data_IF_078424098172
#
_entry.id   IF_078424098172
#
_cell.length_a   1.000
_cell.length_b   1.000
_cell.length_c   1.000
_cell.angle_alpha   90.00
_cell.angle_beta   90.00
_cell.angle_gamma   90.00
#
_symmetry.space_group_name_H-M   'P 1'
#
loop_
_entity.id
_entity.type
_entity.pdbx_description
1 polymer ?
#
# COMPACT_ATOMS: atom_id res chain seq x y z
N UNK A 1 39.36 15.26 -0.48
CA UNK A 1 38.21 15.98 -0.33
C UNK A 1 37.70 15.49 -1.45
N UNK A 2 37.84 15.70 -2.74
CA UNK A 2 37.06 14.99 -4.17
C UNK A 2 37.04 13.44 -3.65
N UNK A 3 37.69 12.23 -3.14
CA UNK A 3 37.69 10.97 -3.16
C UNK A 3 36.42 10.13 -1.69
N UNK A 4 36.17 11.46 -1.23
CA UNK A 4 35.19 11.36 0.27
C UNK A 4 34.14 11.31 -0.09
N UNK A 5 33.69 12.25 -0.81
CA UNK A 5 32.33 12.89 -1.83
C UNK A 5 31.82 11.22 -2.55
N UNK A 6 32.97 11.31 -3.14
CA UNK A 6 32.63 10.01 -4.41
C UNK A 6 32.35 8.89 -3.80
N UNK A 7 33.09 8.26 -2.60
CA UNK A 7 32.61 7.30 -1.73
C UNK A 7 31.14 7.20 -1.33
N UNK A 8 30.78 8.48 -0.43
CA UNK A 8 29.70 9.06 0.12
C UNK A 8 28.42 8.87 -1.28
N UNK A 9 28.50 9.78 -2.66
CA UNK A 9 27.73 8.90 -3.59
C UNK A 9 27.84 7.55 -4.12
N UNK A 10 28.70 6.94 -3.85
CA UNK A 10 28.87 5.17 -4.03
C UNK A 10 27.84 4.48 -3.44
N UNK A 11 28.27 4.83 -1.65
CA UNK A 11 27.56 4.17 -0.65
C UNK A 11 25.88 4.56 -1.28
N UNK A 12 25.51 5.48 -1.13
CA UNK A 12 24.13 5.88 -1.51
C UNK A 12 23.73 5.59 -2.55
N UNK A 13 24.43 5.08 -3.72
CA UNK A 13 24.06 4.39 -4.76
C UNK A 13 23.71 2.94 -3.97
N UNK A 14 24.22 2.15 -3.39
CA UNK A 14 24.37 1.04 -3.05
C UNK A 14 23.12 0.90 -1.53
N UNK A 15 23.30 1.77 -1.30
CA UNK A 15 22.21 1.69 0.25
C UNK A 15 20.57 1.79 -0.67
N UNK A 16 20.45 1.71 -2.05
CA UNK A 16 19.02 1.91 -2.57
C UNK A 16 18.74 0.25 -2.40
N UNK A 17 17.42 0.36 -2.20
CA UNK A 17 16.59 -0.70 -1.57
C UNK A 17 16.74 -1.86 -3.40
N UNK A 18 17.47 -2.53 -2.79
CA UNK A 18 17.59 -4.07 -4.12
C UNK A 18 16.25 -4.62 -3.85
N UNK A 19 15.64 -4.62 -5.42
CA UNK A 19 14.51 -5.25 -5.17
C UNK A 19 14.23 -6.96 -5.88
N UNK A 20 13.64 -7.21 -4.35
CA UNK A 20 13.85 -8.65 -4.17
C UNK A 20 12.28 -9.81 -5.31
N UNK A 21 12.88 -10.21 -5.97
CA UNK A 21 12.02 -10.72 -6.83
C UNK A 21 10.51 -11.39 -6.23
N UNK A 22 9.46 -10.99 -6.51
CA UNK A 22 7.98 -11.60 -6.11
C UNK A 22 8.01 -13.45 -6.24
N UNK A 23 7.45 -14.09 -5.93
CA UNK A 23 7.19 -15.32 -6.58
C UNK A 23 6.73 -16.04 -7.64
N UNK A 24 5.68 -14.66 -7.98
CA UNK A 24 4.69 -14.86 -9.42
C UNK A 24 5.47 -13.95 -10.50
N UNK A 25 6.38 -13.67 -10.02
CA UNK A 25 7.28 -12.10 -11.30
C UNK A 25 8.46 -12.98 -12.12
N UNK A 26 8.63 -14.72 -11.75
CA UNK A 26 9.51 -15.52 -12.17
C UNK A 26 8.89 -15.83 -13.29
N UNK A 27 8.96 -15.57 -14.69
CA UNK A 27 8.95 -15.96 -16.07
C UNK A 27 10.67 -16.59 -16.13
N UNK A 28 11.40 -17.28 -15.16
CA UNK A 28 12.17 -17.60 -15.72
C UNK A 28 12.50 -18.83 -15.78
N UNK A 29 13.27 -19.78 -16.59
CA UNK A 29 13.84 -20.89 -16.75
C UNK A 29 14.44 -21.43 -15.50
N UNK A 30 14.47 -21.48 -14.72
CA UNK A 30 15.30 -22.30 -13.33
C UNK A 30 14.40 -23.48 -13.27
N UNK A 31 14.91 -24.27 -13.62
CA UNK A 31 14.69 -26.01 -13.23
C UNK A 31 14.65 -26.29 -11.93
N UNK A 32 13.77 -25.85 -10.96
CA UNK A 32 13.96 -25.77 -9.87
C UNK A 32 12.68 -27.00 -9.68
N UNK A 33 13.25 -28.26 -9.96
CA UNK A 33 12.54 -29.57 -9.28
C UNK A 33 11.76 -29.73 -8.08
N UNK A 34 10.53 -29.16 -8.26
CA UNK A 34 9.32 -29.84 -7.17
C UNK A 34 8.37 -30.29 -8.25
N UNK A 35 8.55 -31.43 -8.23
CA UNK A 35 7.38 -32.50 -9.05
C UNK A 35 5.51 -31.77 -8.87
N UNK A 36 5.44 -31.30 -9.63
CA UNK A 36 4.24 -31.13 -9.80
C UNK A 36 4.02 -30.84 -11.39
N UNK A 37 3.13 -31.93 -11.77
CA UNK A 37 2.94 -32.71 -13.26
C UNK A 37 2.83 -31.32 -14.05
N UNK A 38 3.79 -30.87 -15.21
CA UNK A 38 3.70 -30.48 -16.45
C UNK A 38 2.69 -31.19 -16.88
N UNK A 39 1.22 -30.37 -17.09
CA UNK A 39 -0.25 -30.36 -17.57
C UNK A 39 -0.57 -29.56 -17.99
N UNK A 40 -0.47 -29.06 -18.82
CA UNK A 40 -1.48 -28.07 -19.81
C UNK A 40 -2.13 -27.31 -19.22
N UNK A 41 -1.64 -26.09 -18.40
CA UNK A 41 -2.34 -25.19 -17.58
C UNK A 41 -2.21 -23.46 -18.48
N UNK A 42 -1.86 -24.09 -20.25
CA UNK A 42 -1.94 -23.04 -20.99
C UNK A 42 -3.21 -22.70 -21.91
N UNK A 43 -4.44 -23.33 -21.30
CA UNK A 43 -5.56 -22.68 -22.25
C UNK A 43 -7.14 -22.77 -21.07
N UNK A 44 -7.06 -22.84 -19.94
CA UNK A 44 -8.43 -22.34 -19.27
C UNK A 44 -9.02 -21.35 -19.41
N UNK A 45 -9.79 -21.04 -20.66
CA UNK A 45 -10.52 -19.56 -20.70
C UNK A 45 -10.99 -19.24 -19.35
N UNK A 46 -11.26 -19.97 -18.42
CA UNK A 46 -11.88 -19.85 -17.10
C UNK A 46 -11.01 -19.10 -15.89
N UNK A 47 -9.58 -19.09 -16.25
CA UNK A 47 -8.38 -18.78 -15.48
C UNK A 47 -8.16 -17.15 -15.80
N UNK A 48 -8.29 -17.37 -17.47
CA UNK A 48 -8.10 -15.81 -18.29
C UNK A 48 -9.33 -14.80 -17.95
N UNK A 49 -10.54 -15.35 -17.28
CA UNK A 49 -12.00 -14.67 -17.55
C UNK A 49 -11.59 -14.07 -16.27
N UNK A 50 -11.02 -14.51 -14.96
CA UNK A 50 -10.63 -13.98 -13.61
C UNK A 50 -9.63 -13.63 -13.43
N UNK A 51 -8.75 -13.50 -14.00
CA UNK A 51 -7.50 -12.52 -14.17
C UNK A 51 -6.19 -13.23 -12.47
N UNK A 52 -6.73 -14.76 -12.29
CA UNK A 52 -5.86 -15.38 -11.57
C UNK A 52 -4.25 -14.70 -11.38
N UNK A 53 -3.45 -14.34 -12.31
CA UNK A 53 -2.34 -14.48 -12.33
C UNK A 53 -2.05 -12.77 -11.77
N UNK A 54 -2.71 -11.84 -11.95
CA UNK A 54 -3.02 -10.44 -11.26
C UNK A 54 -3.35 -10.45 -10.04
N UNK A 55 -4.12 -10.63 -9.70
CA UNK A 55 -4.54 -11.19 -8.16
C UNK A 55 -3.59 -11.89 -7.75
N UNK A 56 -3.33 -12.68 -8.01
CA UNK A 56 -2.01 -13.67 -7.67
C UNK A 56 -0.95 -12.70 -7.48
N UNK A 57 -0.42 -11.87 -8.40
CA UNK A 57 0.23 -10.58 -8.10
C UNK A 57 -0.19 -9.77 -7.06
N UNK A 58 -0.98 -9.40 -7.68
CA UNK A 58 -1.14 -7.64 -5.98
C UNK A 58 -1.57 -8.75 -4.87
N UNK A 59 -1.93 -9.71 -4.50
CA UNK A 59 -1.70 -10.11 -3.46
C UNK A 59 -0.04 -10.26 -2.59
N UNK A 60 0.63 -10.53 -3.85
CA UNK A 60 1.84 -10.91 -2.86
C UNK A 60 2.03 -9.56 -3.06
N UNK A 61 2.09 -8.43 -3.94
CA UNK A 61 2.84 -7.07 -3.48
C UNK A 61 2.36 -6.38 -2.42
N UNK A 62 0.73 -6.88 -2.21
CA UNK A 62 0.41 -6.47 -0.76
C UNK A 62 0.58 -6.83 0.67
N UNK A 63 1.56 -8.62 0.56
CA UNK A 63 1.87 -9.07 1.73
C UNK A 63 3.60 -8.33 1.57
N UNK A 64 3.59 -8.29 0.34
CA UNK A 64 5.69 -7.59 0.54
C UNK A 64 5.15 -6.29 1.46
N UNK A 65 4.37 -5.29 1.44
CA UNK A 65 4.25 -3.78 1.94
C UNK A 65 4.12 -4.04 3.17
N UNK A 66 3.53 -5.18 3.89
CA UNK A 66 3.29 -5.90 5.28
C UNK A 66 4.58 -6.28 5.70
N UNK A 67 5.42 -7.07 5.47
CA UNK A 67 6.61 -7.34 5.72
C UNK A 67 7.82 -6.66 6.02
N UNK A 68 7.90 -5.84 4.72
CA UNK A 68 9.20 -4.70 4.53
C UNK A 68 9.00 -3.83 4.77
N UNK A 69 7.15 -3.17 5.41
CA UNK A 69 7.28 -2.09 5.81
C UNK A 69 6.75 -1.98 7.34
N UNK A 70 6.99 -3.60 7.91
CA UNK A 70 6.92 -3.43 9.24
C UNK A 70 4.80 -3.24 10.28
N UNK A 71 3.99 -3.03 9.04
CA UNK A 71 2.73 -2.59 8.76
C UNK A 71 1.86 -3.88 9.87
N UNK A 72 1.28 -3.60 10.97
CA UNK A 72 0.43 -4.62 11.86
C UNK A 72 -0.40 -5.05 10.99
N UNK A 73 -0.69 -6.37 11.66
CA UNK A 73 -1.76 -6.93 10.35
C UNK A 73 -3.62 -6.88 10.98
N UNK A 74 -3.32 -5.80 12.05
CA UNK A 74 -4.74 -4.92 11.97
C UNK A 74 -5.20 -3.58 10.88
N UNK A 75 -3.89 -3.74 10.57
CA UNK A 75 -4.55 -2.70 9.22
C UNK A 75 -5.22 -3.18 8.34
N UNK A 76 -5.13 -4.60 7.93
CA UNK A 76 -5.85 -5.62 7.26
C UNK A 76 -7.54 -5.46 7.63
N UNK A 77 -7.60 -5.20 8.62
CA UNK A 77 -9.15 -5.39 8.99
C UNK A 77 -9.81 -3.46 8.80
N UNK A 78 -9.24 -2.70 8.52
CA UNK A 78 -9.45 -1.36 8.43
C UNK A 78 -10.20 -1.33 6.95
N UNK A 79 -11.38 -0.55 7.15
CA UNK A 79 -12.51 -0.65 6.45
C UNK A 79 -12.26 0.14 4.83
N UNK A 80 -11.45 1.13 5.52
CA UNK A 80 -10.54 1.98 4.40
C UNK A 80 -9.74 1.26 3.50
N UNK A 81 -8.85 -0.03 4.36
CA UNK A 81 -7.67 -0.52 3.77
C UNK A 81 -8.36 -1.52 2.33
N UNK A 82 -9.75 -2.12 2.57
CA UNK A 82 -10.31 -2.68 1.79
C UNK A 82 -10.91 -1.49 0.66
N UNK A 83 -11.68 -0.39 1.40
CA UNK A 83 -12.18 0.56 0.37
C UNK A 83 -11.06 1.07 -0.57
N UNK A 84 -9.69 1.11 -0.56
CA UNK A 84 -9.00 1.60 -1.23
C UNK A 84 -8.36 0.92 -2.70
N UNK A 85 -8.31 -0.65 -1.97
CA UNK A 85 -8.21 -1.12 -3.29
C UNK A 85 -9.63 -1.83 -3.75
N UNK A 86 -10.36 -2.08 -3.44
CA UNK A 86 -11.56 -2.16 -4.19
C UNK A 86 -11.77 -0.93 -5.18
N UNK A 87 -11.65 0.39 -4.71
CA UNK A 87 -11.81 2.01 -5.32
C UNK A 87 -10.74 1.64 -6.31
N UNK A 88 -9.67 1.43 -6.13
CA UNK A 88 -8.65 1.34 -7.09
C UNK A 88 -8.71 0.51 -8.36
N UNK A 89 -9.54 -0.83 -7.81
CA UNK A 89 -9.12 -1.95 -9.06
C UNK A 89 -10.80 -2.17 -9.66
N UNK A 90 -11.78 -1.42 -9.58
CA UNK A 90 -12.95 -0.68 -9.91
C UNK A 90 -12.64 0.46 -11.10
N UNK A 91 -12.20 1.08 -11.00
CA UNK A 91 -11.63 2.41 -11.38
C UNK A 91 -10.41 2.16 -12.47
N UNK A 92 -10.56 2.68 -13.60
CA UNK A 92 -9.32 2.83 -14.41
C UNK A 92 -8.58 4.30 -14.38
N UNK A 93 -7.74 3.96 -13.29
CA UNK A 93 -7.21 5.44 -13.02
C UNK A 93 -5.70 5.34 -13.68
N UNK A 94 -5.94 5.87 -15.03
CA UNK A 94 -4.61 5.78 -16.24
C UNK A 94 -3.31 6.87 -15.12
N UNK A 95 -1.99 6.35 -14.95
CA UNK A 95 -1.16 7.03 -14.34
C UNK A 95 -1.18 7.49 -12.84
N UNK A 96 -2.39 7.08 -11.98
CA UNK A 96 -2.14 7.04 -10.98
C UNK A 96 -1.05 6.77 -9.97
N UNK A 97 -0.84 7.49 -8.96
CA UNK A 97 0.52 6.70 -8.01
C UNK A 97 -0.61 7.26 -6.54
N UNK A 98 -0.17 6.12 -6.20
CA UNK A 98 -0.72 6.22 -4.14
C UNK A 98 0.25 7.30 -3.76
N UNK A 99 -0.51 8.02 -2.93
CA UNK A 99 -0.05 9.06 -2.31
C UNK A 99 1.53 8.98 -1.90
N UNK A 100 2.35 9.93 -1.61
CA UNK A 100 3.34 9.01 -1.11
C UNK A 100 3.90 10.17 0.46
N UNK A 101 4.93 9.79 0.88
CA UNK A 101 5.43 10.13 2.23
C UNK A 101 4.97 11.83 2.77
N UNK A 102 5.18 12.61 1.90
CA UNK A 102 4.60 13.92 2.34
C UNK A 102 3.59 14.76 1.58
N UNK A 103 2.68 14.01 0.59
CA UNK A 103 1.42 14.19 0.63
C UNK A 103 0.22 13.52 1.79
N UNK A 104 1.18 12.71 2.05
CA UNK A 104 0.37 11.75 3.74
C UNK A 104 0.30 12.49 4.78
N UNK A 105 1.70 13.15 4.97
CA UNK A 105 2.14 13.91 6.06
C UNK A 105 1.37 15.37 6.19
N UNK A 106 1.46 15.87 5.23
CA UNK A 106 1.11 17.44 5.40
C UNK A 106 -0.33 17.66 4.15
N UNK A 107 -1.09 17.42 2.96
CA UNK A 107 -1.66 17.94 2.45
C UNK A 107 -3.21 17.27 2.76
N UNK A 108 -2.81 15.80 2.35
CA UNK A 108 -4.12 14.56 3.12
C UNK A 108 -4.51 15.02 4.60
N UNK A 109 -3.18 15.01 5.79
CA UNK A 109 -3.37 14.69 7.30
C UNK A 109 -4.52 16.33 7.31
N UNK A 110 -3.73 17.97 6.60
CA UNK A 110 -4.77 18.52 6.43
C UNK A 110 -6.10 18.78 5.93
N UNK A 111 -6.29 18.10 5.03
CA UNK A 111 -7.65 17.91 4.05
C UNK A 111 -8.41 16.91 5.56
N UNK A 112 -8.05 16.22 5.94
CA UNK A 112 -8.72 14.80 6.98
C UNK A 112 -9.32 16.32 8.06
N UNK A 113 -7.95 16.94 8.12
CA UNK A 113 -8.36 17.52 9.65
C UNK A 113 -9.44 19.03 9.47
N UNK A 114 -9.22 19.12 8.17
CA UNK A 114 -10.29 20.35 8.24
C UNK A 114 -11.61 19.62 7.63
N UNK A 115 -12.26 18.43 7.09
CA UNK A 115 -12.96 17.42 7.43
C UNK A 115 -13.77 17.38 8.70
N UNK A 116 -13.03 16.98 9.36
CA UNK A 116 -13.67 16.64 10.96
C UNK A 116 -13.69 18.24 11.34
N UNK A 117 -13.15 18.90 11.56
CA UNK A 117 -13.22 20.14 12.25
C UNK A 117 -14.52 20.73 11.25
N UNK A 118 -14.77 20.69 10.38
CA UNK A 118 -16.31 20.97 9.68
C UNK A 118 -17.91 20.04 10.10
N UNK A 119 -17.16 18.71 10.24
CA UNK A 119 -18.13 17.65 10.90
C UNK A 119 -18.82 17.98 12.33
N UNK A 120 -17.39 18.61 13.23
CA UNK A 120 -18.02 19.01 14.59
C UNK A 120 -18.12 20.29 14.76
N UNK A 121 -18.09 21.11 13.78
CA UNK A 121 -18.88 22.56 13.82
C UNK A 121 -20.15 22.49 14.52
N UNK A 122 -21.50 21.96 14.38
CA UNK A 122 -22.81 21.82 14.54
C UNK A 122 -22.44 20.92 15.87
N UNK A 123 -21.70 20.55 16.53
CA UNK A 123 -21.67 20.04 17.70
C UNK A 123 -21.16 21.14 18.84
N UNK A 124 -20.28 21.26 18.19
CA UNK A 124 -19.52 22.56 18.83
C UNK A 124 -20.61 23.95 18.75
N UNK A 125 -21.11 24.14 17.84
CA UNK A 125 -22.43 25.48 18.37
C UNK A 125 -23.51 25.38 19.35
N UNK A 126 -23.72 24.02 20.06
CA UNK A 126 -24.58 23.57 21.16
C UNK A 126 -23.59 23.89 22.29
N UNK A 127 -22.84 24.34 22.06
CA UNK A 127 -21.67 23.80 23.59
C UNK A 127 -22.29 25.60 24.61
N UNK A 128 -22.19 26.27 23.94
CA UNK A 128 -22.76 27.45 24.81
C UNK A 128 -24.21 26.70 25.92
N UNK A 129 -25.02 26.31 24.97
CA UNK A 129 -26.39 25.73 25.35
C UNK A 129 -26.36 24.97 26.91
N UNK A 130 -25.47 23.91 26.39
CA UNK A 130 -25.28 22.42 26.59
C UNK A 130 -23.91 22.38 27.78
N UNK A 131 -22.88 23.05 27.82
CA UNK A 131 -21.57 23.23 28.04
C UNK A 131 -21.28 22.19 27.35
N UNK A 132 -19.58 21.42 27.78
CA UNK A 132 -19.01 20.67 27.33
C UNK A 132 -17.79 19.81 28.75
N UNK A 133 -17.93 18.40 28.61
CA UNK A 133 -16.73 18.04 29.10
C UNK A 133 -15.67 17.25 28.63
N UNK A 134 -14.82 17.86 28.88
CA UNK A 134 -13.66 17.02 28.33
C UNK A 134 -12.63 15.99 29.47
N UNK A 135 -12.50 14.66 28.58
CA UNK A 135 -11.88 13.51 29.51
C UNK A 135 -10.69 13.19 29.14
N UNK A 136 -9.85 13.77 29.85
CA UNK A 136 -8.12 13.09 29.08
C UNK A 136 -7.56 11.73 29.84
N UNK A 137 -7.74 11.20 29.29
CA UNK A 137 -7.13 9.38 29.73
C UNK A 137 -4.97 10.10 29.18
N UNK A 138 -4.71 10.24 30.47
CA UNK A 138 -3.67 10.30 30.65
C UNK A 138 -2.78 9.56 30.04
#
# INVERSE_FOLDING_TARGET
MKNEEDEYEKMKKNLQPKDVPLPCGFVIDVDVSYKKRKQDVQSNPIMKCYDVDARTQLDQEIGRMYFTGGLSFNLARNPHYLRSYAFAASHNLPGYVPPGYNKLRTTLLQQEKANVERLLQPLKGTWPEKGLTICTDG
#
